data_IF_844670918786
#
_entry.id   IF_844670918786
#
_cell.length_a   1.000
_cell.length_b   1.000
_cell.length_c   1.000
_cell.angle_alpha   90.00
_cell.angle_beta   90.00
_cell.angle_gamma   90.00
#
_symmetry.space_group_name_H-M   'P 1'
#
loop_
_entity.id
_entity.type
_entity.pdbx_description
1 polymer ?
#
# COMPACT_ATOMS: atom_id res chain seq x y z
N UNK A 1 -9.42 -2.14 -12.97
CA UNK A 1 -9.19 -1.91 -11.54
C UNK A 1 -8.58 -1.58 -10.53
N UNK A 2 -8.16 -1.14 -9.67
CA UNK A 2 -7.20 -0.20 -8.84
C UNK A 2 -7.09 -1.95 -7.32
N UNK A 3 -5.87 -1.83 -6.85
CA UNK A 3 -5.74 -2.66 -5.98
C UNK A 3 -5.24 -1.86 -4.39
N UNK A 4 -5.51 -2.53 -3.74
CA UNK A 4 -5.71 -2.02 -2.30
C UNK A 4 -5.10 -3.27 -0.98
N UNK A 5 -3.89 -3.02 -0.51
CA UNK A 5 -3.75 -4.06 0.63
C UNK A 5 -3.99 -3.67 1.77
N UNK A 6 -4.65 -4.51 3.06
CA UNK A 6 -5.26 -3.65 3.94
C UNK A 6 -5.37 -5.23 5.27
N UNK A 7 -4.33 -5.12 6.32
CA UNK A 7 -4.39 -5.79 7.42
C UNK A 7 -5.40 -5.97 8.54
N UNK A 8 -6.19 -7.18 7.97
CA UNK A 8 -7.28 -7.20 9.04
C UNK A 8 -7.17 -8.35 10.49
N UNK A 9 -7.56 -8.41 11.11
CA UNK A 9 -7.54 -9.32 12.16
C UNK A 9 -8.16 -10.88 11.35
N UNK A 10 -7.56 -12.11 12.07
CA UNK A 10 -7.34 -13.28 11.42
C UNK A 10 -9.01 -13.33 11.84
N UNK A 11 -10.05 -13.46 12.72
CA UNK A 11 -10.71 -13.59 12.79
C UNK A 11 -11.95 -12.78 12.35
N UNK A 12 -11.83 -11.34 11.25
CA UNK A 12 -12.45 -10.40 11.04
C UNK A 12 -12.27 -10.65 9.64
N UNK A 13 -10.88 -11.62 8.56
CA UNK A 13 -10.77 -11.78 7.80
C UNK A 13 -11.65 -13.22 7.10
N UNK A 14 -11.42 -13.79 8.66
CA UNK A 14 -12.22 -15.60 8.31
C UNK A 14 -13.57 -15.07 7.95
N UNK A 15 -14.50 -14.42 9.05
CA UNK A 15 -15.53 -13.77 9.31
C UNK A 15 -16.38 -13.17 7.90
N UNK A 16 -15.66 -12.02 7.51
CA UNK A 16 -15.17 -11.91 5.99
C UNK A 16 -15.92 -12.43 4.71
N UNK A 17 -14.80 -13.18 5.24
CA UNK A 17 -14.62 -14.50 3.75
C UNK A 17 -15.99 -15.24 3.75
N UNK A 18 -16.18 -15.55 5.00
CA UNK A 18 -17.33 -16.77 5.12
C UNK A 18 -18.51 -16.58 4.71
N UNK A 19 -18.91 -14.55 5.09
CA UNK A 19 -20.37 -14.26 4.70
C UNK A 19 -20.24 -14.17 3.40
N UNK A 20 -19.19 -13.34 2.31
CA UNK A 20 -19.04 -13.08 1.04
C UNK A 20 -19.20 -14.52 0.71
N UNK A 21 -18.92 -15.29 0.59
CA UNK A 21 -18.91 -17.03 0.06
C UNK A 21 -20.12 -16.78 -0.10
N UNK A 22 -20.93 -17.30 0.75
CA UNK A 22 -22.27 -17.21 1.27
C UNK A 22 -23.31 -16.56 0.24
N UNK A 23 -23.07 -15.01 0.33
CA UNK A 23 -23.91 -14.21 -0.38
C UNK A 23 -23.67 -14.06 -2.09
N UNK A 24 -22.16 -13.57 -2.51
CA UNK A 24 -22.06 -13.46 -4.04
C UNK A 24 -21.69 -15.20 -4.47
N UNK A 25 -20.97 -16.22 -3.51
CA UNK A 25 -20.68 -17.74 -4.25
C UNK A 25 -19.37 -17.87 -3.66
N UNK A 26 -18.85 -18.55 -4.32
CA UNK A 26 -17.49 -19.39 -3.57
C UNK A 26 -16.63 -18.98 -5.14
N UNK A 27 -17.27 -18.33 -6.12
CA UNK A 27 -16.33 -17.74 -7.41
C UNK A 27 -15.42 -16.70 -7.24
N UNK A 28 -14.38 -16.68 -8.18
CA UNK A 28 -13.36 -15.61 -8.53
C UNK A 28 -14.17 -14.32 -7.89
N UNK A 29 -13.93 -13.41 -7.71
CA UNK A 29 -13.66 -11.87 -7.12
C UNK A 29 -15.29 -11.91 -6.05
N UNK A 30 -15.74 -12.66 -5.98
CA UNK A 30 -16.55 -12.82 -4.49
C UNK A 30 -16.12 -11.49 -3.28
N UNK A 31 -14.97 -11.75 -3.09
CA UNK A 31 -14.52 -11.44 -2.16
C UNK A 31 -14.46 -9.58 -2.45
N UNK A 32 -13.96 -8.97 -3.51
CA UNK A 32 -13.87 -8.20 -4.32
C UNK A 32 -15.25 -7.30 -4.06
N UNK A 33 -16.25 -8.11 -4.91
CA UNK A 33 -17.52 -7.58 -5.15
C UNK A 33 -18.12 -7.52 -3.11
N UNK A 34 -18.47 -8.07 -2.52
CA UNK A 34 -18.26 -7.84 -1.19
C UNK A 34 -17.45 -6.38 -0.53
N UNK A 35 -16.19 -6.38 -1.07
CA UNK A 35 -15.32 -6.01 -0.35
C UNK A 35 -15.94 -3.46 -1.25
N UNK A 36 -16.02 -4.10 -2.28
CA UNK A 36 -16.58 -2.86 -3.11
C UNK A 36 -17.84 -2.19 -2.18
N UNK A 37 -18.84 -3.18 -2.07
CA UNK A 37 -20.25 -2.81 -1.71
C UNK A 37 -19.82 -2.13 -0.17
N UNK A 38 -19.27 -2.86 0.53
CA UNK A 38 -18.88 -2.55 1.82
C UNK A 38 -18.23 -1.40 2.07
N UNK A 39 -17.24 -0.91 1.23
CA UNK A 39 -16.36 0.37 1.09
C UNK A 39 -17.48 1.20 0.95
N UNK A 40 -17.52 1.43 -0.61
CA UNK A 40 -18.67 2.24 -1.07
C UNK A 40 -20.08 2.78 0.06
N UNK A 41 -20.49 1.57 0.76
CA UNK A 41 -21.59 2.09 2.11
C UNK A 41 -20.68 2.51 3.28
N UNK A 42 -19.53 2.52 3.54
CA UNK A 42 -18.46 2.87 4.25
C UNK A 42 -18.45 4.59 4.09
N UNK A 43 -17.76 4.90 3.08
CA UNK A 43 -17.72 6.26 2.15
C UNK A 43 -18.76 6.47 2.35
N UNK A 44 -20.09 6.88 1.72
CA UNK A 44 -21.47 7.29 1.55
C UNK A 44 -21.27 7.43 3.24
N UNK A 45 -21.05 6.27 4.15
CA UNK A 45 -21.78 7.47 5.82
C UNK A 45 -20.88 8.28 6.11
N UNK A 46 -19.54 8.78 6.00
CA UNK A 46 -18.74 9.04 6.40
C UNK A 46 -18.33 10.48 5.50
N UNK A 47 -18.50 10.47 4.04
CA UNK A 47 -18.63 11.75 3.59
C UNK A 47 -18.97 13.14 4.23
N UNK A 48 -20.26 12.93 4.62
CA UNK A 48 -21.59 13.73 4.80
C UNK A 48 -20.99 13.95 5.97
N UNK A 49 -20.21 13.49 7.21
CA UNK A 49 -19.46 13.58 8.47
C UNK A 49 -18.52 14.80 8.24
N UNK A 50 -18.08 14.43 7.16
CA UNK A 50 -16.29 15.37 7.37
C UNK A 50 -16.67 17.06 5.99
N UNK A 51 -17.67 16.99 5.62
CA UNK A 51 -18.02 18.43 5.38
C UNK A 51 -18.63 19.07 6.33
N UNK A 52 -18.86 18.78 7.86
CA UNK A 52 -20.02 19.40 8.96
C UNK A 52 -18.24 20.12 9.42
N UNK A 53 -17.47 19.49 9.65
CA UNK A 53 -16.40 19.99 10.38
C UNK A 53 -15.16 21.17 9.68
N UNK A 54 -15.33 20.90 8.35
CA UNK A 54 -14.74 22.19 7.54
C UNK A 54 -15.63 23.63 7.77
N UNK A 55 -16.66 23.31 8.47
CA UNK A 55 -17.36 25.00 8.38
C UNK A 55 -16.30 26.00 9.30
N UNK A 56 -16.67 25.05 10.47
CA UNK A 56 -15.91 25.91 11.77
C UNK A 56 -14.36 26.27 11.89
N UNK A 57 -13.46 25.90 10.75
CA UNK A 57 -12.00 26.26 11.16
C UNK A 57 -11.57 27.41 10.15
N UNK A 58 -12.28 28.24 9.30
CA UNK A 58 -12.18 29.07 8.94
C UNK A 58 -12.28 30.57 9.48
N UNK A 59 -12.35 31.00 10.76
CA UNK A 59 -12.54 32.07 11.32
C UNK A 59 -11.52 32.25 12.17
N UNK A 60 -10.39 32.09 12.21
CA UNK A 60 -9.00 32.65 13.32
C UNK A 60 -7.43 32.10 13.02
N UNK A 61 -6.97 32.99 11.97
CA UNK A 61 -5.29 32.82 12.31
C UNK A 61 -4.85 33.74 11.25
N UNK A 62 -4.89 35.00 11.40
CA UNK A 62 -4.17 36.27 11.30
C UNK A 62 -2.56 35.88 11.63
N UNK A 63 -1.66 36.67 10.74
CA UNK A 63 -0.04 36.42 11.10
C UNK A 63 0.02 35.22 9.78
N UNK A 64 1.35 35.88 8.94
CA UNK A 64 1.84 36.77 8.74
C UNK A 64 2.97 36.26 8.20
N UNK A 65 4.05 37.11 7.28
CA UNK A 65 5.13 36.68 6.68
C UNK A 65 6.38 35.76 7.06
N UNK A 66 6.74 35.25 5.67
CA UNK A 66 8.06 34.71 6.34
C UNK A 66 8.45 33.31 4.87
N UNK A 67 9.52 33.95 4.47
CA UNK A 67 10.21 33.74 3.22
C UNK A 67 11.53 32.33 3.56
N UNK A 68 11.69 31.78 2.42
CA UNK A 68 13.04 30.88 2.45
C UNK A 68 13.34 29.45 2.47
N UNK A 69 13.54 29.09 1.29
CA UNK A 69 14.10 27.96 1.15
C UNK A 69 14.54 26.62 1.80
N UNK A 70 14.74 25.63 1.25
CA UNK A 70 15.10 24.89 1.08
C UNK A 70 15.82 23.74 1.97
N UNK A 71 15.19 22.20 2.30
CA UNK A 71 15.99 21.26 2.93
C UNK A 71 15.04 20.05 2.03
N UNK A 72 15.57 19.40 1.54
CA UNK A 72 15.58 17.82 0.73
C UNK A 72 15.52 16.92 2.17
N UNK A 73 14.46 16.27 2.68
CA UNK A 73 14.28 15.46 3.44
C UNK A 73 14.85 14.09 3.07
N UNK A 74 16.08 13.50 4.30
CA UNK A 74 17.17 12.38 3.74
C UNK A 74 15.43 11.65 4.06
N UNK A 75 15.57 10.54 3.11
CA UNK A 75 14.67 9.00 3.44
C UNK A 75 15.59 8.34 4.50
N UNK A 76 14.65 7.80 5.27
CA UNK A 76 15.06 7.17 6.96
C UNK A 76 15.47 5.83 6.32
N UNK A 77 15.07 5.13 5.09
CA UNK A 77 14.83 3.69 5.30
C UNK A 77 16.35 2.75 4.23
N UNK A 78 17.44 3.69 4.42
CA UNK A 78 18.30 3.56 3.86
C UNK A 78 19.90 2.79 4.94
N UNK A 79 18.94 1.83 5.54
CA UNK A 79 20.01 0.77 6.37
C UNK A 79 20.53 -0.88 6.15
N UNK A 80 20.91 -0.78 5.39
CA UNK A 80 21.99 -2.35 5.37
C UNK A 80 22.35 -2.86 3.88
N UNK A 81 23.15 -2.40 3.44
CA UNK A 81 23.97 -3.39 2.72
C UNK A 81 25.59 -2.84 2.28
N UNK A 82 26.60 -2.73 3.15
CA UNK A 82 27.40 -2.20 2.87
C UNK A 82 28.71 -3.53 3.52
N UNK A 83 29.49 -4.01 2.62
CA UNK A 83 30.67 -5.07 2.41
C UNK A 83 30.26 -6.14 2.52
N UNK A 84 30.71 -6.75 1.48
CA UNK A 84 31.39 -7.85 1.25
C UNK A 84 31.53 -7.42 -0.19
N UNK A 85 32.96 -7.12 -0.91
CA UNK A 85 34.50 -6.87 -1.41
C UNK A 85 34.74 -8.54 -1.92
N UNK A 86 35.10 -8.24 -3.25
CA UNK A 86 36.27 -8.61 -3.71
C UNK A 86 35.98 -8.72 -5.64
N UNK A 87 37.15 -8.52 -6.34
CA UNK A 87 37.19 -8.62 -7.27
C UNK A 87 36.26 -8.19 -8.30
N UNK A 88 36.52 -7.32 -9.00
CA UNK A 88 37.62 -7.24 -10.28
C UNK A 88 37.87 -8.13 -11.33
N UNK A 89 37.73 -7.96 -12.46
CA UNK A 89 37.99 -8.97 -13.96
C UNK A 89 37.26 -10.03 -14.71
N UNK A 90 37.27 -9.66 -15.62
CA UNK A 90 37.39 -11.35 -16.55
C UNK A 90 35.64 -11.40 -17.36
N UNK A 91 35.13 -10.64 -18.51
CA UNK A 91 34.25 -11.33 -19.41
C UNK A 91 35.37 -12.60 -20.60
N UNK A 92 35.48 -13.76 -20.29
CA UNK A 92 35.56 -14.44 -21.70
C UNK A 92 35.11 -16.09 -21.60
N UNK A 93 33.79 -15.96 -22.15
CA UNK A 93 34.10 -17.69 -23.65
C UNK A 93 34.34 -18.94 -22.93
N UNK A 94 33.55 -19.74 -23.27
CA UNK A 94 33.17 -20.87 -24.27
C UNK A 94 33.54 -22.48 -23.66
N UNK A 95 32.68 -23.11 -24.17
CA UNK A 95 32.83 -24.86 -24.37
C UNK A 95 32.50 -25.72 -22.78
N UNK A 96 31.08 -26.82 -23.15
CA UNK A 96 30.87 -27.42 -23.79
C UNK A 96 31.98 -28.86 -23.21
N UNK A 97 31.26 -29.91 -23.21
CA UNK A 97 31.78 -31.21 -22.89
C UNK A 97 31.54 -31.20 -21.54
N UNK A 98 31.35 -32.94 -20.94
CA UNK A 98 30.44 -33.93 -21.46
C UNK A 98 30.19 -34.56 -20.12
N UNK A 99 29.41 -35.70 -20.10
CA UNK A 99 29.33 -37.26 -20.18
C UNK A 99 30.01 -37.50 -18.40
N UNK A 100 29.38 -38.45 -17.60
CA UNK A 100 30.02 -39.74 -16.94
C UNK A 100 28.50 -40.66 -16.85
N UNK A 101 27.95 -41.38 -17.22
CA UNK A 101 28.02 -43.18 -17.28
C UNK A 101 28.57 -43.73 -15.55
#
# INVERSE_FOLDING_TARGET
MAELKIYLSESLNEKFRRIAMRVYGYGRGSLSKAAEEAFTEWCSEHEHSLDSEKSAKRSETTHGNGSSEGESHINPDERENVRQEVGSFGEDKLNSTGSST
#
